data_IF_812853823908
#
_entry.id   IF_812853823908
#
_cell.length_a   1.000
_cell.length_b   1.000
_cell.length_c   1.000
_cell.angle_alpha   90.00
_cell.angle_beta   90.00
_cell.angle_gamma   90.00
#
_symmetry.space_group_name_H-M   'P 1'
#
loop_
_entity.id
_entity.type
_entity.pdbx_description
1 polymer ?
2 non-polymer ?
3 water ?
#
# COMPACT_ATOMS: atom_id res chain seq x y z
N UNK A 28 -5.82 -15.81 6.53
CA UNK A 28 -6.82 -15.18 5.61
C UNK A 28 -6.89 -13.69 5.90
N UNK A 29 -6.89 -12.90 4.83
CA UNK A 29 -7.02 -11.45 4.96
C UNK A 29 -8.31 -11.04 5.70
N UNK A 30 -8.19 -10.13 6.66
CA UNK A 30 -9.31 -9.42 7.29
C UNK A 30 -9.49 -8.13 6.50
N UNK A 31 -10.46 -8.16 5.57
CA UNK A 31 -10.69 -7.04 4.66
C UNK A 31 -11.13 -5.78 5.42
N UNK A 32 -12.01 -5.90 6.40
CA UNK A 32 -12.47 -4.73 7.13
C UNK A 32 -11.30 -4.06 7.87
N UNK A 33 -10.41 -4.89 8.43
CA UNK A 33 -9.32 -4.34 9.22
C UNK A 33 -8.33 -3.67 8.30
N UNK A 34 -8.14 -4.29 7.14
CA UNK A 34 -7.28 -3.63 6.14
C UNK A 34 -7.80 -2.25 5.69
N UNK A 35 -9.07 -2.18 5.29
CA UNK A 35 -9.67 -0.93 4.85
C UNK A 35 -9.71 0.12 6.00
N UNK A 36 -9.97 -0.33 7.23
CA UNK A 36 -9.90 0.53 8.39
C UNK A 36 -8.48 1.18 8.56
N UNK A 37 -7.44 0.34 8.49
CA UNK A 37 -6.08 0.85 8.61
C UNK A 37 -5.73 1.84 7.47
N UNK A 38 -6.17 1.50 6.26
CA UNK A 38 -5.97 2.40 5.09
C UNK A 38 -6.67 3.75 5.32
N UNK A 39 -7.91 3.75 5.82
CA UNK A 39 -8.65 4.98 6.05
C UNK A 39 -7.93 5.83 7.08
N UNK A 40 -7.52 5.17 8.18
CA UNK A 40 -6.88 5.85 9.28
C UNK A 40 -5.55 6.51 8.97
N UNK A 41 -4.83 5.98 7.97
CA UNK A 41 -3.50 6.47 7.64
C UNK A 41 -3.40 7.18 6.30
N UNK A 42 -4.54 7.63 5.81
CA UNK A 42 -4.69 8.52 4.66
C UNK A 42 -4.45 7.84 3.32
N UNK A 43 -4.33 6.53 3.35
CA UNK A 43 -3.97 5.81 2.15
C UNK A 43 -4.94 6.07 1.02
N UNK A 44 -6.22 6.10 1.31
CA UNK A 44 -7.25 6.28 0.28
C UNK A 44 -7.32 7.75 -0.18
N UNK A 45 -6.62 8.66 0.47
CA UNK A 45 -6.59 10.03 -0.08
C UNK A 45 -5.82 10.08 -1.40
N UNK A 46 -4.88 9.17 -1.55
CA UNK A 46 -4.10 9.13 -2.77
C UNK A 46 -4.31 7.89 -3.66
N UNK A 47 -4.86 6.81 -3.09
CA UNK A 47 -4.99 5.51 -3.79
C UNK A 47 -6.44 5.12 -3.82
N UNK A 48 -6.90 4.65 -4.96
CA UNK A 48 -8.14 3.88 -4.99
C UNK A 48 -7.91 2.44 -5.21
N UNK A 49 -8.94 1.62 -4.96
CA UNK A 49 -8.89 0.23 -5.35
C UNK A 49 -8.71 0.09 -6.87
N UNK A 50 -9.61 0.71 -7.63
CA UNK A 50 -9.58 0.57 -9.10
C UNK A 50 -9.26 1.89 -9.80
N UNK A 51 -9.53 3.01 -9.15
CA UNK A 51 -9.29 4.32 -9.72
C UNK A 51 -7.98 4.88 -9.23
N UNK A 52 -7.17 5.26 -10.19
CA UNK A 52 -5.96 6.03 -10.01
C UNK A 52 -6.25 7.42 -9.40
N UNK A 53 -5.45 7.83 -8.45
CA UNK A 53 -5.41 9.21 -8.08
C UNK A 53 -3.96 9.65 -8.09
N UNK A 54 -3.53 10.32 -7.04
CA UNK A 54 -2.13 10.79 -6.92
C UNK A 54 -1.16 9.59 -7.02
N UNK A 55 -1.59 8.49 -6.38
CA UNK A 55 -0.87 7.25 -6.37
C UNK A 55 -1.55 6.18 -7.25
N UNK A 56 -0.85 5.12 -7.62
CA UNK A 56 -1.44 4.04 -8.48
C UNK A 56 -2.61 3.35 -7.80
N UNK A 57 -3.54 2.85 -8.60
CA UNK A 57 -4.59 2.04 -8.02
C UNK A 57 -4.00 0.80 -7.37
N UNK A 58 -4.71 0.27 -6.38
CA UNK A 58 -4.16 -0.90 -5.75
C UNK A 58 -4.29 -2.10 -6.66
N UNK A 59 -5.27 -2.09 -7.56
CA UNK A 59 -5.38 -3.12 -8.60
C UNK A 59 -4.13 -3.15 -9.44
N UNK A 60 -3.64 -1.97 -9.87
CA UNK A 60 -2.40 -1.89 -10.67
C UNK A 60 -1.16 -2.33 -9.88
N UNK A 61 -1.14 -1.98 -8.61
CA UNK A 61 -0.04 -2.46 -7.76
C UNK A 61 -0.08 -3.96 -7.68
N UNK A 62 -1.25 -4.53 -7.38
CA UNK A 62 -1.40 -5.99 -7.27
C UNK A 62 -0.92 -6.63 -8.57
N UNK A 63 -1.31 -6.03 -9.70
CA UNK A 63 -0.85 -6.58 -11.03
C UNK A 63 0.68 -6.52 -11.14
N UNK A 64 1.28 -5.41 -10.74
CA UNK A 64 2.71 -5.26 -10.82
C UNK A 64 3.45 -6.31 -10.02
N UNK A 65 2.88 -6.67 -8.88
CA UNK A 65 3.58 -7.58 -8.00
C UNK A 65 3.10 -9.04 -8.10
N UNK A 66 2.17 -9.32 -8.99
CA UNK A 66 1.56 -10.66 -9.06
C UNK A 66 2.66 -11.68 -9.29
N UNK A 67 2.66 -12.72 -8.46
CA UNK A 67 3.62 -13.83 -8.51
C UNK A 67 4.95 -13.61 -7.86
N UNK A 68 5.34 -12.34 -7.59
CA UNK A 68 6.65 -12.13 -7.05
C UNK A 68 6.83 -12.78 -5.69
N UNK A 69 7.87 -13.61 -5.56
CA UNK A 69 8.02 -14.36 -4.30
C UNK A 69 8.17 -13.45 -3.08
N UNK A 70 8.81 -12.30 -3.27
CA UNK A 70 9.03 -11.38 -2.15
C UNK A 70 8.10 -10.18 -2.13
N UNK A 71 6.94 -10.33 -2.77
CA UNK A 71 6.01 -9.21 -2.83
C UNK A 71 5.63 -8.63 -1.48
N UNK A 72 5.22 -9.52 -0.59
CA UNK A 72 4.82 -9.03 0.73
C UNK A 72 5.92 -8.28 1.47
N UNK A 73 7.12 -8.85 1.48
CA UNK A 73 8.21 -8.19 2.19
C UNK A 73 8.51 -6.82 1.52
N UNK A 74 8.44 -6.80 0.17
CA UNK A 74 8.74 -5.55 -0.55
C UNK A 74 7.76 -4.44 -0.21
N UNK A 75 6.47 -4.78 -0.13
CA UNK A 75 5.47 -3.73 0.17
C UNK A 75 5.47 -3.37 1.66
N UNK A 76 5.76 -4.34 2.52
CA UNK A 76 5.93 -3.99 3.96
C UNK A 76 7.09 -2.98 4.10
N UNK A 77 8.20 -3.24 3.37
CA UNK A 77 9.29 -2.30 3.30
C UNK A 77 8.88 -0.95 2.76
N UNK A 78 8.15 -0.97 1.67
CA UNK A 78 7.76 0.28 1.04
C UNK A 78 6.94 1.18 1.97
N UNK A 79 6.03 0.60 2.75
CA UNK A 79 5.18 1.42 3.62
C UNK A 79 5.75 1.81 4.98
N UNK A 80 6.92 1.25 5.28
CA UNK A 80 7.60 1.49 6.57
C UNK A 80 8.96 2.15 6.42
N UNK A 81 9.34 2.62 5.22
CA UNK A 81 10.67 3.26 5.01
C UNK A 81 10.70 4.74 4.62
N UNK A 82 9.63 5.27 4.05
CA UNK A 82 9.66 6.67 3.58
C UNK A 82 10.59 6.98 2.47
N UNK A 83 10.70 6.05 1.52
CA UNK A 83 11.57 6.30 0.39
C UNK A 83 10.84 7.18 -0.59
N UNK A 84 11.60 7.70 -1.56
CA UNK A 84 11.03 8.62 -2.55
C UNK A 84 9.85 8.02 -3.32
N UNK A 85 8.88 8.88 -3.55
CA UNK A 85 7.67 8.54 -4.27
C UNK A 85 7.56 9.61 -5.32
N UNK A 86 7.52 9.15 -6.59
CA UNK A 86 7.43 10.08 -7.70
C UNK A 86 5.97 10.26 -8.05
N UNK A 87 5.54 11.54 -8.07
CA UNK A 87 4.14 11.87 -8.35
C UNK A 87 3.88 12.09 -9.83
N UNK A 88 2.59 12.05 -10.24
CA UNK A 88 2.27 12.20 -11.63
C UNK A 88 2.78 13.51 -12.26
N UNK A 89 2.75 14.59 -11.50
CA UNK A 89 3.15 15.91 -12.04
C UNK A 89 4.66 16.14 -12.04
N UNK A 90 5.42 15.15 -11.60
CA UNK A 90 6.89 15.13 -11.70
C UNK A 90 7.59 15.43 -10.39
N UNK A 91 6.89 15.96 -9.40
CA UNK A 91 7.52 16.23 -8.11
C UNK A 91 7.64 14.95 -7.28
N UNK A 92 8.53 14.99 -6.29
CA UNK A 92 8.73 13.85 -5.41
C UNK A 92 8.48 14.21 -3.96
N UNK A 93 8.12 13.20 -3.20
CA UNK A 93 7.94 13.33 -1.72
C UNK A 93 8.43 12.01 -1.13
N UNK A 94 8.75 12.02 0.17
CA UNK A 94 9.05 10.76 0.86
C UNK A 94 7.66 10.11 1.07
N UNK A 95 7.50 8.81 0.76
CA UNK A 95 6.18 8.14 0.89
C UNK A 95 5.73 8.10 2.34
N UNK A 96 4.42 8.17 2.57
CA UNK A 96 3.77 7.93 3.88
C UNK A 96 4.45 6.72 4.56
N UNK A 97 4.89 6.91 5.79
CA UNK A 97 5.60 5.87 6.53
C UNK A 97 4.78 5.53 7.75
N UNK A 98 4.26 4.32 7.82
CA UNK A 98 3.47 3.92 8.96
C UNK A 98 4.27 3.07 9.99
N UNK A 99 5.59 3.05 9.87
CA UNK A 99 6.42 2.32 10.85
C UNK A 99 6.17 2.90 12.25
N UNK A 100 5.80 2.03 13.18
CA UNK A 100 5.52 2.46 14.54
C UNK A 100 4.14 3.04 14.74
N UNK A 101 3.33 3.13 13.68
CA UNK A 101 1.98 3.71 13.77
C UNK A 101 0.87 2.65 13.79
N UNK A 102 1.25 1.41 13.58
CA UNK A 102 0.30 0.30 13.73
C UNK A 102 1.11 -0.94 14.03
N UNK A 103 0.40 -2.02 14.33
CA UNK A 103 1.08 -3.22 14.67
C UNK A 103 1.67 -3.89 13.44
N UNK A 104 2.73 -4.67 13.62
CA UNK A 104 3.25 -5.46 12.49
C UNK A 104 2.15 -6.34 11.84
N UNK A 105 1.32 -6.97 12.64
CA UNK A 105 0.25 -7.81 12.11
C UNK A 105 -0.73 -7.00 11.27
N UNK A 106 -1.07 -5.79 11.74
CA UNK A 106 -2.02 -4.98 10.93
C UNK A 106 -1.41 -4.54 9.59
N UNK A 107 -0.14 -4.22 9.62
CA UNK A 107 0.55 -3.72 8.41
C UNK A 107 0.60 -4.88 7.41
N UNK A 108 0.96 -6.07 7.88
CA UNK A 108 1.01 -7.29 7.04
C UNK A 108 -0.36 -7.57 6.41
N UNK A 109 -1.40 -7.47 7.23
CA UNK A 109 -2.74 -7.73 6.73
C UNK A 109 -3.15 -6.71 5.67
N UNK A 110 -2.76 -5.47 5.84
CA UNK A 110 -3.07 -4.47 4.82
C UNK A 110 -2.31 -4.74 3.48
N UNK A 111 -1.03 -5.08 3.55
CA UNK A 111 -0.24 -5.47 2.39
C UNK A 111 -0.87 -6.65 1.70
N UNK A 112 -1.25 -7.64 2.49
CA UNK A 112 -1.83 -8.87 1.91
C UNK A 112 -3.14 -8.55 1.16
N UNK A 113 -3.91 -7.63 1.71
CA UNK A 113 -5.15 -7.18 1.05
C UNK A 113 -4.82 -6.53 -0.26
N UNK A 114 -3.94 -5.55 -0.25
CA UNK A 114 -3.51 -4.91 -1.49
C UNK A 114 -3.09 -5.89 -2.58
N UNK A 115 -2.21 -6.83 -2.21
CA UNK A 115 -1.70 -7.79 -3.19
C UNK A 115 -2.78 -8.66 -3.82
N UNK A 116 -3.88 -8.86 -3.10
CA UNK A 116 -4.97 -9.65 -3.64
C UNK A 116 -5.86 -8.99 -4.66
N UNK A 117 -5.71 -7.68 -4.89
CA UNK A 117 -6.73 -6.91 -5.63
C UNK A 117 -6.61 -6.98 -7.17
N UNK A 118 -5.74 -7.82 -7.69
CA UNK A 118 -5.65 -7.95 -9.15
C UNK A 118 -6.85 -8.63 -9.73
N UNK A 119 -7.51 -9.47 -8.96
CA UNK A 119 -8.66 -10.22 -9.44
C UNK A 119 -9.98 -9.54 -9.02
X LIG B 1 1.14 5.25 -1.61
X LIG B 1 3.02 4.05 -4.28
X LIG B 1 0.57 2.02 -0.54
X LIG B 1 -0.28 6.47 1.29
X LIG B 1 1.13 8.34 -2.95
X LIG B 1 1.75 3.40 -2.28
X LIG B 1 2.43 3.14 -3.41
X LIG B 1 2.48 1.73 -3.56
X LIG B 1 1.77 1.19 -2.52
X LIG B 1 1.30 2.26 -1.70
X LIG B 1 1.47 -0.25 -2.24
X LIG B 1 3.19 1.03 -4.71
X LIG B 1 4.65 0.82 -4.34
X LIG B 1 5.43 0.01 -5.36
X LIG B 1 4.99 -0.14 -6.51
X LIG B 1 6.48 -0.60 -4.97
X LIG B 1 0.30 4.43 0.04
X LIG B 1 0.17 3.08 0.29
X LIG B 1 -0.45 2.90 1.56
X LIG B 1 -0.69 4.10 2.11
X LIG B 1 -0.20 5.09 1.17
X LIG B 1 -0.74 1.56 2.17
X LIG B 1 -1.20 4.46 3.45
X LIG B 1 -0.33 3.98 4.46
X LIG B 1 0.50 7.12 -0.97
X LIG B 1 -0.01 7.33 0.27
X LIG B 1 -0.37 8.69 0.26
X LIG B 1 -0.08 9.28 -0.96
X LIG B 1 0.53 8.22 -1.70
X LIG B 1 -1.07 9.32 1.41
X LIG B 1 -0.36 10.71 -1.39
X LIG B 1 0.11 11.76 -0.60
X LIG B 1 1.96 6.02 -3.20
X LIG B 1 1.83 7.32 -3.64
X LIG B 1 2.58 7.55 -4.89
X LIG B 1 3.08 6.37 -5.22
X LIG B 1 2.67 5.39 -4.20
X LIG B 1 2.69 8.84 -5.62
X LIG B 1 3.91 6.03 -6.48
X LIG B 1 5.38 6.19 -6.22
X LIG B 1 6.30 5.89 -7.41
X LIG B 1 5.95 5.16 -8.38
X LIG B 1 7.47 6.34 -7.35
#
# INVERSE_FOLDING_TARGET
MTRQAYSSMLLSTAAALTLAFSLNASAAVDVDAAKSLARENNCFKCHGVDKEKDGPSYKKVAEKYRGKADAEAKLIHHVTSGEKAKFPDGHEEEHKNINGKASPEAIKNLVDWILSLWSHPQFEK
HEC FE CHA CHB CHC CHD NA C1A C2A C3A C4A CMA CAA CBA CGA O1A O2A NB C1B C2B C3B C4B CMB CAB CBB NC C1C C2C C3C C4C CMC CAC CBC ND C1D C2D C3D C4D CMD CAD CBD CGD O1D O2D
#
